data_IF_785414828471
#
_entry.id   IF_785414828471
#
_cell.length_a   1.000
_cell.length_b   1.000
_cell.length_c   1.000
_cell.angle_alpha   90.00
_cell.angle_beta   90.00
_cell.angle_gamma   90.00
#
_symmetry.space_group_name_H-M   'P 1'
#
loop_
_entity.id
_entity.type
_entity.pdbx_description
1 polymer ?
#
# COMPACT_ATOMS: atom_id res chain seq x y z
N UNK A 1 -7.39 51.50 36.08
CA UNK A 1 -6.68 51.01 34.81
C UNK A 1 -6.74 49.09 34.65
N UNK A 2 -7.25 48.66 34.66
CA UNK A 2 -6.77 47.30 35.10
C UNK A 2 -7.52 45.90 33.87
N UNK A 3 -7.79 46.54 32.77
CA UNK A 3 -9.19 45.31 31.95
C UNK A 3 -8.43 45.54 30.78
N UNK A 4 -7.08 45.62 30.15
CA UNK A 4 -6.26 45.81 28.53
C UNK A 4 -5.59 45.08 28.79
N UNK A 5 -4.98 43.70 30.13
CA UNK A 5 -3.95 43.13 29.77
C UNK A 5 -4.48 41.26 29.06
N UNK A 6 -5.80 41.15 29.76
CA UNK A 6 -6.23 40.02 29.14
C UNK A 6 -6.40 39.94 27.56
N UNK A 7 -6.21 41.00 26.36
CA UNK A 7 -6.47 41.12 25.15
C UNK A 7 -5.66 40.09 24.41
N UNK A 8 -4.43 40.14 25.20
CA UNK A 8 -3.18 40.40 23.91
C UNK A 8 -2.84 38.61 24.22
N UNK A 9 -2.63 38.08 25.07
CA UNK A 9 -2.85 36.41 25.59
C UNK A 9 -3.55 35.86 24.73
N UNK A 10 -4.51 35.73 24.15
CA UNK A 10 -5.34 35.51 22.95
C UNK A 10 -5.02 35.93 21.59
N UNK A 11 -4.34 36.44 21.34
CA UNK A 11 -3.52 37.25 19.65
C UNK A 11 -2.76 35.83 19.85
N UNK A 12 -1.68 35.39 20.50
CA UNK A 12 -0.26 34.88 20.46
C UNK A 12 -0.27 33.50 19.86
N UNK A 13 -1.96 32.91 20.46
CA UNK A 13 -2.23 31.37 20.15
C UNK A 13 -2.50 30.96 18.92
N UNK A 14 -2.79 32.23 17.90
CA UNK A 14 -3.48 31.62 16.44
C UNK A 14 -2.50 31.55 15.80
N UNK A 15 -1.39 32.07 15.77
CA UNK A 15 0.09 31.84 14.96
C UNK A 15 0.85 30.75 15.03
N UNK A 16 0.95 30.11 16.03
CA UNK A 16 1.64 28.66 16.63
C UNK A 16 0.64 27.50 16.08
N UNK A 17 -0.50 27.75 14.99
CA UNK A 17 -1.34 26.24 15.10
C UNK A 17 -0.83 26.09 13.50
N UNK A 18 -0.08 27.13 12.59
CA UNK A 18 -0.43 26.59 11.05
C UNK A 18 1.50 25.72 11.15
N UNK A 19 2.36 25.55 12.00
CA UNK A 19 3.49 24.56 11.82
C UNK A 19 2.85 23.08 11.73
N UNK A 20 2.25 22.78 12.76
CA UNK A 20 2.05 21.65 13.02
C UNK A 20 1.03 20.93 11.38
N UNK A 21 0.43 21.51 11.16
CA UNK A 21 -0.01 20.97 9.73
C UNK A 21 0.79 20.68 9.16
N UNK A 22 1.81 21.63 8.28
CA UNK A 22 2.62 21.43 7.82
C UNK A 22 3.64 20.61 8.04
N UNK A 23 4.11 20.49 9.03
CA UNK A 23 4.78 18.92 9.71
C UNK A 23 4.01 17.64 9.24
N UNK A 24 2.82 17.72 10.02
CA UNK A 24 2.02 16.61 9.48
C UNK A 24 1.71 15.92 8.01
N UNK A 25 1.19 17.20 6.95
CA UNK A 25 1.34 17.06 5.42
C UNK A 25 2.66 16.09 5.23
N UNK A 26 4.13 16.93 5.24
CA UNK A 26 5.09 16.34 5.03
C UNK A 26 5.53 15.57 5.62
N UNK A 27 5.51 14.79 7.41
CA UNK A 27 5.80 13.72 7.74
C UNK A 27 4.27 12.86 6.68
N UNK A 28 3.28 12.71 6.67
CA UNK A 28 2.03 12.00 5.31
C UNK A 28 2.93 11.50 4.21
N UNK A 29 3.45 12.56 3.45
CA UNK A 29 3.94 12.46 2.04
C UNK A 29 5.03 12.39 2.32
N UNK A 30 5.98 11.73 3.40
CA UNK A 30 7.27 10.64 3.62
C UNK A 30 7.19 9.23 3.37
N UNK A 31 6.20 9.57 4.55
CA UNK A 31 5.47 7.83 4.35
C UNK A 31 4.92 7.12 3.89
N UNK A 32 4.03 8.16 2.94
CA UNK A 32 3.41 7.62 1.76
C UNK A 32 4.37 7.03 0.21
N UNK A 33 5.45 8.08 0.51
CA UNK A 33 6.61 7.76 -0.57
C UNK A 33 7.07 6.77 0.02
N UNK A 34 7.21 6.42 1.15
CA UNK A 34 8.42 5.34 1.72
C UNK A 34 7.67 3.99 1.67
N UNK A 35 5.79 3.71 1.49
CA UNK A 35 5.19 2.80 1.67
C UNK A 35 5.11 2.64 -0.48
N UNK A 36 4.52 3.36 -1.37
CA UNK A 36 5.11 3.47 -2.67
C UNK A 36 6.15 2.49 -3.01
N UNK A 37 7.58 2.67 -2.43
CA UNK A 37 8.72 2.39 -2.47
C UNK A 37 9.00 0.99 -2.80
N UNK A 38 8.33 0.48 -0.90
CA UNK A 38 8.42 -0.56 -0.81
C UNK A 38 7.83 -1.23 -1.16
N UNK A 39 6.67 -0.90 -2.00
CA UNK A 39 5.22 -2.07 -2.28
C UNK A 39 5.34 -1.96 -3.89
N UNK A 40 6.64 -1.15 -4.63
CA UNK A 40 7.08 -1.27 -5.63
C UNK A 40 8.07 -2.59 -6.05
N UNK A 41 9.30 -2.25 -5.10
CA UNK A 41 10.40 -3.50 -4.40
C UNK A 41 9.54 -4.60 -4.66
N UNK A 42 8.85 -5.10 -3.51
CA UNK A 42 7.96 -6.46 -3.54
C UNK A 42 7.10 -6.84 -4.50
N UNK A 43 6.81 -5.80 -4.98
CA UNK A 43 6.02 -6.28 -6.70
C UNK A 43 6.75 -6.61 -7.92
N UNK A 44 7.79 -6.15 -7.60
CA UNK A 44 9.47 -6.72 -9.00
C UNK A 44 9.16 -7.71 -8.30
N UNK A 45 9.78 -8.09 -7.24
CA UNK A 45 10.71 -9.50 -6.67
C UNK A 45 9.05 -10.20 -6.83
N UNK A 46 7.93 -10.41 -6.35
CA UNK A 46 6.92 -11.23 -6.75
C UNK A 46 6.38 -11.01 -8.39
N UNK A 47 6.51 -10.65 -9.12
CA UNK A 47 6.75 -10.71 -10.55
C UNK A 47 7.78 -11.48 -10.58
N UNK A 48 8.84 -10.94 -10.60
CA UNK A 48 10.05 -12.00 -11.00
C UNK A 48 10.04 -13.26 -10.32
N UNK A 49 9.77 -13.77 -9.39
CA UNK A 49 9.56 -15.21 -9.24
C UNK A 49 8.90 -16.25 -9.77
N UNK A 50 7.48 -15.25 -10.87
CA UNK A 50 6.45 -16.00 -11.72
C UNK A 50 7.34 -15.96 -12.71
N UNK A 51 7.72 -14.63 -13.51
CA UNK A 51 8.48 -15.26 -14.98
C UNK A 51 8.67 -16.39 -15.45
N UNK A 52 9.62 -17.13 -14.96
CA UNK A 52 10.03 -18.27 -15.13
C UNK A 52 9.13 -19.60 -15.20
N UNK A 53 8.55 -19.54 -13.65
CA UNK A 53 8.08 -20.95 -13.50
C UNK A 53 6.78 -20.98 -14.36
N UNK A 54 6.18 -19.53 -14.90
CA UNK A 54 4.78 -19.52 -15.04
C UNK A 54 5.09 -19.06 -17.33
N UNK A 55 6.36 -19.08 -17.56
CA UNK A 55 6.55 -18.45 -18.55
C UNK A 55 5.77 -17.18 -19.26
N UNK A 56 5.85 -16.37 -18.40
CA UNK A 56 4.80 -14.94 -18.22
C UNK A 56 5.13 -14.46 -19.65
N UNK A 57 4.09 -14.04 -20.29
CA UNK A 57 4.31 -12.78 -21.85
C UNK A 57 4.45 -11.67 -21.36
N UNK A 58 5.64 -10.83 -22.08
CA UNK A 58 5.88 -9.24 -21.34
C UNK A 58 4.53 -8.44 -21.13
N UNK A 59 3.67 -8.66 -21.87
CA UNK A 59 1.94 -8.53 -21.28
C UNK A 59 1.50 -8.93 -19.78
N UNK A 60 2.02 -9.89 -20.05
CA UNK A 60 1.36 -10.67 -18.41
C UNK A 60 1.90 -10.02 -17.49
N UNK A 61 3.54 -9.93 -17.46
CA UNK A 61 4.53 -9.55 -16.70
C UNK A 61 4.68 -8.46 -16.26
N UNK A 62 3.56 -7.21 -17.13
CA UNK A 62 3.30 -5.79 -16.52
C UNK A 62 2.01 -5.98 -15.57
N UNK A 63 0.75 -7.16 -16.37
CA UNK A 63 -0.61 -7.04 -15.10
C UNK A 63 -0.53 -7.49 -14.03
N UNK A 64 0.80 -8.36 -14.14
CA UNK A 64 1.10 -9.12 -13.21
C UNK A 64 1.75 -8.21 -11.71
N UNK A 65 2.88 -7.04 -12.90
CA UNK A 65 3.29 -6.06 -11.59
C UNK A 65 2.37 -5.10 -10.91
N UNK A 66 1.77 -4.76 -11.93
CA UNK A 66 0.70 -4.08 -11.72
C UNK A 66 -0.27 -4.42 -10.71
N UNK A 67 -0.58 -5.93 -10.58
CA UNK A 67 -1.64 -6.15 -9.60
C UNK A 67 -0.74 -6.00 -8.28
N UNK A 68 0.09 -6.30 -8.09
CA UNK A 68 0.94 -6.69 -6.91
C UNK A 68 0.97 -5.39 -6.53
N UNK A 69 1.90 -4.42 -7.25
CA UNK A 69 1.89 -2.79 -6.44
C UNK A 69 0.63 -2.46 -6.13
N UNK A 70 -0.34 -2.43 -6.91
CA UNK A 70 -1.29 -1.74 -6.25
C UNK A 70 -2.04 -2.11 -4.99
N UNK A 71 -2.35 -3.89 -5.15
CA UNK A 71 -2.56 -4.74 -3.95
C UNK A 71 -1.45 -4.11 -2.56
N UNK A 72 0.14 -3.83 -2.91
CA UNK A 72 0.52 -3.80 -2.12
C UNK A 72 0.67 -2.13 -1.50
N UNK A 73 0.35 -1.66 -2.14
CA UNK A 73 -0.08 -0.05 -1.90
C UNK A 73 -0.99 0.11 -0.73
N UNK A 74 -2.00 -0.66 -1.03
CA UNK A 74 -3.33 -0.93 -0.49
C UNK A 74 -3.26 -1.33 0.89
N UNK A 75 -2.28 -2.00 1.03
CA UNK A 75 -1.83 -3.09 1.74
C UNK A 75 -1.23 -2.68 3.05
N UNK A 76 -0.23 -1.79 2.40
CA UNK A 76 0.66 -1.04 3.29
C UNK A 76 0.06 0.46 3.89
N UNK A 77 -1.06 0.76 3.21
CA UNK A 77 -1.89 2.19 3.56
C UNK A 77 -3.10 1.18 4.68
N UNK A 78 -3.10 0.23 4.51
CA UNK A 78 -4.16 -0.47 5.66
C UNK A 78 -3.68 -0.85 6.38
N UNK A 79 -2.38 -1.17 7.02
CA UNK A 79 -1.41 -1.19 7.74
C UNK A 79 -0.99 -0.57 8.30
N UNK A 80 -1.11 0.67 8.10
CA UNK A 80 -0.63 1.90 9.07
C UNK A 80 -1.94 2.55 9.59
N UNK A 81 -3.22 2.24 9.00
CA UNK A 81 -4.73 2.69 9.92
C UNK A 81 -5.69 1.79 10.39
N UNK A 82 -5.20 0.31 10.68
CA UNK A 82 -5.91 -0.38 11.10
C UNK A 82 -5.20 -1.36 12.00
N UNK A 83 -6.10 -2.41 12.77
CA UNK A 83 -5.80 -2.89 13.62
C UNK A 83 -5.53 -4.65 13.38
N UNK A 84 -4.95 -5.50 14.07
CA UNK A 84 -4.48 -6.64 13.57
C UNK A 84 -5.79 -7.56 13.17
N UNK A 85 -6.72 -7.40 13.27
CA UNK A 85 -7.63 -8.25 13.42
C UNK A 85 -8.71 -7.54 12.05
N UNK A 86 -8.74 -6.48 11.74
CA UNK A 86 -9.14 -5.85 10.83
C UNK A 86 -8.15 -5.72 9.40
N UNK A 87 -6.72 -6.08 9.81
CA UNK A 87 -5.71 -6.33 8.90
C UNK A 87 -5.88 -7.69 8.05
N UNK A 88 -6.00 -8.77 8.87
CA UNK A 88 -5.95 -10.04 8.47
C UNK A 88 -7.33 -10.16 7.59
N UNK A 89 -8.37 -9.62 7.92
CA UNK A 89 -9.76 -9.78 6.94
C UNK A 89 -9.40 -8.66 5.58
N UNK A 90 -9.03 -7.63 5.94
CA UNK A 90 -8.04 -7.09 4.32
C UNK A 90 -7.25 -7.79 3.91
N UNK A 91 -6.31 -8.41 4.72
CA UNK A 91 -5.22 -9.07 3.76
C UNK A 91 -6.27 -10.55 3.06
N UNK A 92 -7.28 -11.40 3.73
CA UNK A 92 -7.94 -12.60 3.07
C UNK A 92 -8.14 -12.13 1.93
N UNK A 93 -9.12 -10.91 1.53
CA UNK A 93 -10.45 -10.10 0.85
C UNK A 93 -8.56 -9.84 -0.18
N UNK A 94 -7.68 -9.33 0.30
CA UNK A 94 -6.64 -8.80 -0.83
C UNK A 94 -6.38 -10.60 -1.65
N UNK A 95 -6.14 -11.35 -1.03
CA UNK A 95 -5.62 -12.73 -1.67
C UNK A 95 -6.70 -13.11 -2.64
N UNK A 96 -8.05 -12.92 -2.38
CA UNK A 96 -9.05 -13.47 -3.34
C UNK A 96 -8.87 -12.98 -4.17
N UNK A 97 -8.66 -11.21 -4.50
CA UNK A 97 -9.09 -10.23 -5.53
C UNK A 97 -7.72 -11.23 -6.37
N UNK A 98 -6.41 -11.16 -5.81
CA UNK A 98 -5.02 -11.34 -6.19
C UNK A 98 -5.41 -12.22 -6.85
N UNK A 99 -5.96 -13.45 -6.17
CA UNK A 99 -5.97 -14.73 -7.03
C UNK A 99 -7.08 -15.00 -8.01
N UNK A 100 -8.32 -14.15 -8.15
CA UNK A 100 -9.22 -13.69 -8.71
C UNK A 100 -8.34 -13.18 -10.37
N UNK A 101 -7.65 -12.37 -10.02
CA UNK A 101 -7.31 -11.65 -10.70
C UNK A 101 -6.27 -12.16 -12.01
N UNK A 102 -5.03 -13.02 -11.24
CA UNK A 102 -4.04 -14.12 -11.68
C UNK A 102 -4.90 -14.98 -12.91
N UNK A 103 -6.55 -15.38 -12.36
CA UNK A 103 -6.82 -16.49 -13.10
C UNK A 103 -7.06 -15.58 -14.83
N UNK A 104 -7.84 -14.29 -14.29
CA UNK A 104 -7.89 -13.50 -15.54
C UNK A 104 -6.79 -12.90 -16.51
N UNK A 105 -5.35 -13.41 -16.13
CA UNK A 105 -4.41 -12.89 -16.51
C UNK A 105 -3.86 -13.92 -16.77
N UNK A 106 -3.68 -15.08 -16.37
CA UNK A 106 -3.01 -16.35 -17.08
C UNK A 106 -4.12 -17.15 -18.01
N UNK A 107 -3.22 -18.17 -18.45
CA UNK A 107 -4.26 -19.26 -19.42
C UNK A 107 -4.34 -19.98 -18.30
N UNK A 108 -5.15 -21.01 -18.46
CA UNK A 108 -5.17 -21.99 -17.87
C UNK A 108 -3.86 -23.15 -17.38
N UNK A 109 -3.18 -23.55 -17.55
CA UNK A 109 -1.79 -24.13 -17.76
C UNK A 109 -1.17 -23.10 -16.72
N UNK A 110 -0.74 -22.13 -16.91
CA UNK A 110 -0.04 -21.48 -16.34
C UNK A 110 -0.89 -20.88 -15.09
N UNK A 111 -2.12 -21.08 -14.55
CA UNK A 111 -2.95 -20.79 -13.73
C UNK A 111 -3.16 -21.88 -12.69
N UNK A 112 -2.79 -23.35 -13.48
CA UNK A 112 -2.62 -24.34 -12.70
C UNK A 112 -1.31 -24.86 -12.00
N UNK A 113 -0.01 -24.08 -12.57
CA UNK A 113 1.18 -23.84 -11.91
C UNK A 113 1.05 -22.93 -10.78
N UNK A 114 0.84 -21.95 -11.17
CA UNK A 114 0.34 -20.95 -9.80
C UNK A 114 -0.11 -21.58 -8.90
N UNK A 115 -1.29 -22.34 -8.74
CA UNK A 115 -1.66 -22.96 -7.20
C UNK A 115 -1.25 -23.63 -6.73
N UNK A 116 -0.13 -24.57 -7.91
CA UNK A 116 0.97 -25.49 -7.78
C UNK A 116 1.94 -25.02 -6.51
N UNK A 117 2.86 -23.64 -7.29
CA UNK A 117 3.96 -23.04 -6.44
C UNK A 117 3.31 -22.45 -4.94
N UNK A 118 1.73 -21.87 -5.20
CA UNK A 118 1.46 -21.10 -4.21
C UNK A 118 0.94 -22.36 -2.72
N UNK A 119 1.02 -23.88 -3.20
CA UNK A 119 0.50 -24.73 -2.13
C UNK A 119 1.71 -25.19 -1.27
N UNK A 120 3.13 -24.93 -2.89
CA UNK A 120 4.58 -25.32 -1.39
C UNK A 120 5.10 -24.11 -1.14
N UNK A 121 4.49 -22.81 -0.59
CA UNK A 121 5.00 -21.54 0.18
C UNK A 121 4.17 -22.07 1.78
#
# INVERSE_FOLDING_TARGET
>A
MKKNILLIAAALFLFLGNQSVSAQAKMKKEVQSAIVKKSDVSAKEKTMNLIRPLSLTEKQQEQVYELFAKTGEKMGKASAESNAKDLEAKQAKMDQYVTAKLKEILNEEQYKKYLDLAKKL
#
